data_IF_228581278940
#
_entry.id   IF_228581278940
#
_cell.length_a   1.000
_cell.length_b   1.000
_cell.length_c   1.000
_cell.angle_alpha   90.00
_cell.angle_beta   90.00
_cell.angle_gamma   90.00
#
_symmetry.space_group_name_H-M   'P 1'
#
loop_
_entity.id
_entity.type
_entity.pdbx_description
1 polymer ?
#
# COMPACT_ATOMS: atom_id res chain seq x y z
N UNK A 1 11.25 -4.66 4.07
CA UNK A 1 9.70 -4.07 3.23
C UNK A 1 10.69 -3.33 2.23
N UNK A 2 10.80 -2.91 0.67
CA UNK A 2 11.11 -1.84 -0.01
C UNK A 2 9.99 -0.48 0.24
N UNK A 3 11.10 0.85 0.42
CA UNK A 3 10.35 2.11 1.21
C UNK A 3 8.54 2.04 0.34
N UNK A 4 8.66 1.89 -0.90
CA UNK A 4 7.19 2.08 -1.69
C UNK A 4 6.28 1.28 -1.42
N UNK A 5 6.27 -0.23 -0.97
CA UNK A 5 5.22 -0.60 -0.39
C UNK A 5 4.77 -0.37 1.25
N UNK A 6 5.97 0.12 1.84
CA UNK A 6 5.88 0.20 3.08
C UNK A 6 4.62 1.58 3.33
N UNK A 7 4.70 1.95 2.56
CA UNK A 7 4.15 3.35 2.63
C UNK A 7 2.66 3.16 2.62
N UNK A 8 2.56 2.47 1.57
CA UNK A 8 1.26 1.92 0.67
C UNK A 8 0.69 1.10 1.59
N UNK A 9 1.43 0.22 2.59
CA UNK A 9 0.74 -0.60 4.15
C UNK A 9 0.01 0.43 4.81
N UNK A 10 0.95 1.15 5.15
CA UNK A 10 0.87 2.16 6.67
C UNK A 10 -0.07 2.68 6.48
N UNK A 11 -0.61 3.86 5.36
CA UNK A 11 -1.28 4.24 4.59
C UNK A 11 -3.04 3.44 5.35
N UNK A 12 -2.81 2.01 4.47
CA UNK A 12 -4.24 1.46 4.31
C UNK A 12 -4.54 1.05 5.53
N UNK A 13 -3.18 -0.16 6.26
CA UNK A 13 -3.61 -0.80 7.84
C UNK A 13 -3.65 0.08 9.14
N UNK A 14 -2.85 0.88 9.03
CA UNK A 14 -2.86 1.64 9.83
C UNK A 14 -3.16 3.11 10.22
N UNK A 15 -3.56 3.86 8.63
CA UNK A 15 -4.48 5.29 8.60
C UNK A 15 -5.95 4.97 8.49
N UNK A 16 -5.87 3.73 7.85
CA UNK A 16 -7.38 2.92 7.40
C UNK A 16 -8.08 3.68 6.31
N UNK A 17 -6.76 4.17 5.14
CA UNK A 17 -7.24 4.83 4.19
C UNK A 17 -7.76 3.26 3.21
N UNK A 18 -9.04 3.85 2.30
CA UNK A 18 -9.23 3.06 1.60
C UNK A 18 -8.24 2.75 0.08
N UNK A 19 -8.19 1.80 -0.97
CA UNK A 19 -7.31 1.88 -1.88
C UNK A 19 -7.42 2.66 -2.88
N UNK A 20 -8.71 3.48 -2.56
CA UNK A 20 -8.56 4.73 -3.59
C UNK A 20 -7.82 6.07 -3.11
N UNK A 21 -8.53 6.03 -1.42
CA UNK A 21 -7.63 7.42 -0.57
C UNK A 21 -5.87 7.28 -0.88
N UNK A 22 -5.58 5.80 -0.70
CA UNK A 22 -3.86 5.48 -0.99
C UNK A 22 -3.28 6.12 -2.38
N UNK A 23 -4.52 5.51 -3.48
CA UNK A 23 -4.43 5.89 -4.91
C UNK A 23 -4.13 7.38 -4.83
N UNK A 24 -4.68 8.71 -4.62
CA UNK A 24 -4.73 9.77 -4.83
C UNK A 24 -3.46 10.55 -3.45
N UNK A 25 -3.54 9.94 -2.44
CA UNK A 25 -2.69 9.93 -1.28
C UNK A 25 -0.74 10.24 -1.92
N UNK A 26 -0.60 8.96 -2.95
CA UNK A 26 0.91 8.52 -3.84
C UNK A 26 1.04 9.41 -5.14
N UNK A 27 -0.44 9.53 -5.34
CA UNK A 27 -0.43 9.66 -7.23
C UNK A 27 0.35 8.99 -7.75
N UNK A 28 -0.50 7.74 -7.38
CA UNK A 28 -0.38 6.30 -8.16
C UNK A 28 -1.33 5.62 -8.47
N UNK A 29 -1.31 4.79 -9.74
CA UNK A 29 -2.47 4.14 -9.97
C UNK A 29 -2.76 3.13 -9.11
N UNK A 30 -4.30 2.76 -8.93
CA UNK A 30 -5.24 1.72 -8.09
C UNK A 30 -4.55 0.49 -7.79
N UNK A 31 -4.14 0.29 -9.35
CA UNK A 31 -3.56 -1.27 -9.16
C UNK A 31 -2.41 -1.26 -8.82
N UNK A 32 -1.46 -0.30 -8.91
CA UNK A 32 0.21 -0.56 -8.13
C UNK A 32 -0.37 0.02 -6.71
N UNK A 33 -1.39 0.51 -6.10
CA UNK A 33 -1.43 0.30 -4.28
C UNK A 33 -2.24 -0.84 -4.08
N UNK A 34 -3.00 -1.75 -4.70
CA UNK A 34 -3.05 -3.26 -4.79
C UNK A 34 -1.84 -4.02 -4.97
N UNK A 35 -1.27 -3.85 -6.10
CA UNK A 35 0.02 -4.91 -5.99
C UNK A 35 1.15 -4.32 -4.81
N UNK A 36 1.13 -3.00 -4.39
CA UNK A 36 2.24 -2.71 -3.42
C UNK A 36 1.51 -3.25 -2.37
N UNK A 37 0.75 -3.35 -1.79
CA UNK A 37 0.27 -3.77 -0.63
C UNK A 37 -0.20 -5.54 -0.60
N UNK A 38 -0.21 -6.21 -1.43
CA UNK A 38 0.02 -7.38 -2.01
C UNK A 38 1.13 -8.04 -1.73
N UNK A 39 2.49 -7.14 -2.09
CA UNK A 39 3.84 -7.64 -2.22
C UNK A 39 4.18 -7.12 -0.86
N UNK A 40 4.16 -6.52 -0.18
CA UNK A 40 4.10 -6.00 1.40
C UNK A 40 3.51 -6.70 2.42
N UNK A 41 2.08 -7.27 2.49
CA UNK A 41 1.59 -8.40 3.32
C UNK A 41 2.30 -10.09 2.92
N UNK A 42 2.96 -10.13 2.11
CA UNK A 42 3.47 -11.65 1.51
C UNK A 42 4.53 -11.41 2.19
N UNK A 43 5.69 -10.41 2.29
CA UNK A 43 6.68 -9.89 3.20
C UNK A 43 6.73 -10.10 4.61
N UNK A 44 5.57 -10.05 5.22
CA UNK A 44 5.06 -9.72 6.88
C UNK A 44 5.15 -10.97 7.03
N UNK A 45 4.30 -12.25 6.66
CA UNK A 45 3.72 -13.45 6.60
C UNK A 45 5.15 -14.64 6.64
N UNK A 46 5.59 -13.88 6.28
CA UNK A 46 7.46 -15.09 6.51
C UNK A 46 8.39 -14.21 7.20
#
# INVERSE_FOLDING_TARGET
LPPKGRVALVLFYYQGLSYEEVSEALEIPLGTVKSRIHNAMKRLGK
#
